data_IF_489566514777
#
_entry.id   IF_489566514777
#
_cell.length_a   1.000
_cell.length_b   1.000
_cell.length_c   1.000
_cell.angle_alpha   90.00
_cell.angle_beta   90.00
_cell.angle_gamma   90.00
#
_symmetry.space_group_name_H-M   'P 1'
#
loop_
_entity.id
_entity.type
_entity.pdbx_description
1 polymer ?
#
# COMPACT_ATOMS: atom_id res chain seq x y z
N UNK A 1 25.17 18.06 10.18
CA UNK A 1 24.04 18.54 9.02
C UNK A 1 22.63 17.60 9.34
N UNK A 2 21.57 18.48 9.07
CA UNK A 2 20.62 17.49 8.79
C UNK A 2 19.55 18.10 7.96
N UNK A 3 19.30 17.49 6.39
CA UNK A 3 18.74 18.41 5.66
C UNK A 3 17.00 16.86 5.93
N UNK A 4 16.15 17.32 5.68
CA UNK A 4 14.72 16.90 6.29
C UNK A 4 14.09 17.09 5.12
N UNK A 5 13.30 16.01 4.41
CA UNK A 5 12.33 16.11 3.15
C UNK A 5 11.23 17.37 3.66
N UNK A 6 11.14 18.44 2.68
CA UNK A 6 10.21 19.32 2.72
C UNK A 6 8.71 18.67 2.65
N UNK A 7 7.31 18.94 2.82
CA UNK A 7 6.42 18.42 2.89
C UNK A 7 5.90 17.67 1.09
N UNK A 8 5.72 18.82 0.39
CA UNK A 8 5.42 18.73 -0.81
C UNK A 8 7.16 18.65 -1.60
N UNK A 9 8.27 18.08 -1.55
CA UNK A 9 9.13 17.30 -1.97
C UNK A 9 9.25 16.03 -2.32
N UNK A 10 9.35 15.69 -3.10
CA UNK A 10 9.52 14.32 -3.84
C UNK A 10 10.61 13.29 -3.18
N UNK A 11 10.54 12.37 -3.11
CA UNK A 11 12.21 11.80 -2.83
C UNK A 11 12.96 12.26 -3.56
N UNK A 12 12.94 12.37 -4.62
CA UNK A 12 14.27 12.21 -5.73
C UNK A 12 14.29 13.26 -5.44
N UNK A 13 13.83 14.65 -5.51
CA UNK A 13 14.57 16.04 -4.75
C UNK A 13 15.36 15.93 -3.73
N UNK A 14 14.46 15.49 -2.21
CA UNK A 14 15.30 15.11 -1.19
C UNK A 14 16.49 14.70 -1.83
N UNK A 15 16.99 13.70 -2.03
CA UNK A 15 17.65 12.90 -2.21
C UNK A 15 19.07 13.53 -3.26
N UNK A 16 18.73 13.97 -3.88
CA UNK A 16 19.22 15.41 -4.80
C UNK A 16 20.31 16.40 -3.58
N UNK A 17 19.26 17.26 -3.14
CA UNK A 17 19.66 18.19 -1.90
C UNK A 17 20.51 17.32 -1.06
N UNK A 18 20.24 16.06 -0.18
CA UNK A 18 21.09 15.60 0.42
C UNK A 18 22.25 15.34 -0.24
N UNK A 19 22.14 15.05 -1.44
CA UNK A 19 23.89 14.49 -2.07
C UNK A 19 24.43 15.84 -2.17
N UNK A 20 24.14 17.50 -2.52
CA UNK A 20 24.39 18.31 -2.64
C UNK A 20 25.16 18.59 -1.37
N UNK A 21 24.58 18.56 -0.42
CA UNK A 21 24.65 18.59 1.08
C UNK A 21 25.66 18.14 1.19
N UNK A 22 26.24 16.58 1.26
CA UNK A 22 27.54 15.43 2.06
C UNK A 22 28.20 15.85 0.49
N UNK A 23 28.51 16.32 -0.39
CA UNK A 23 29.28 16.45 -1.11
C UNK A 23 30.91 17.16 -0.93
N UNK A 24 30.27 17.71 -0.28
CA UNK A 24 31.90 18.34 0.61
C UNK A 24 32.13 17.43 1.84
N UNK A 25 31.63 16.96 2.11
CA UNK A 25 32.23 16.26 3.67
C UNK A 25 32.61 15.24 3.46
N UNK A 26 33.92 15.38 4.28
CA UNK A 26 35.28 14.29 4.06
C UNK A 26 35.07 12.95 4.90
N UNK A 27 35.17 12.02 4.49
CA UNK A 27 35.14 10.95 5.11
C UNK A 27 33.83 10.40 5.90
N UNK A 28 32.75 10.92 5.07
CA UNK A 28 31.76 10.74 5.51
C UNK A 28 31.23 9.06 5.67
N UNK A 29 30.71 8.16 6.75
CA UNK A 29 30.91 7.10 6.87
C UNK A 29 29.24 6.74 6.51
N UNK A 30 29.25 4.84 5.99
CA UNK A 30 27.98 4.37 5.67
C UNK A 30 26.65 4.89 6.64
N UNK A 31 27.17 4.26 7.75
CA UNK A 31 26.56 4.08 9.01
C UNK A 31 25.59 5.49 8.73
N UNK A 32 26.37 6.55 9.23
CA UNK A 32 25.90 8.40 9.23
C UNK A 32 25.18 8.56 8.16
N UNK A 33 25.57 7.98 6.90
CA UNK A 33 24.59 8.11 5.61
C UNK A 33 23.26 7.69 5.78
N UNK A 34 23.47 6.69 6.21
CA UNK A 34 21.74 5.95 6.08
C UNK A 34 20.89 6.43 7.11
N UNK A 35 21.87 6.57 8.83
CA UNK A 35 20.86 7.15 9.46
C UNK A 35 20.07 8.40 9.21
N UNK A 36 21.14 9.53 8.33
CA UNK A 36 20.58 10.96 8.07
C UNK A 36 19.47 10.71 7.08
N UNK A 37 19.59 9.49 6.37
CA UNK A 37 18.78 9.62 5.06
C UNK A 37 17.39 8.96 6.21
N UNK A 38 17.31 8.20 6.94
CA UNK A 38 16.54 7.62 7.63
C UNK A 38 15.57 8.82 8.86
N UNK A 39 16.20 9.68 9.19
CA UNK A 39 15.59 10.07 9.74
C UNK A 39 15.35 11.76 8.92
N UNK A 40 15.50 11.84 8.01
CA UNK A 40 15.33 13.17 7.21
C UNK A 40 14.02 12.85 5.99
N UNK A 41 13.86 11.87 5.63
CA UNK A 41 12.93 10.92 4.69
C UNK A 41 11.61 10.85 5.39
N UNK A 42 10.22 11.02 4.46
CA UNK A 42 8.94 11.15 5.23
C UNK A 42 8.49 9.71 3.94
N UNK A 43 9.30 9.06 3.61
CA UNK A 43 9.21 7.76 2.81
C UNK A 43 8.94 6.78 3.66
N UNK A 44 8.13 6.45 4.27
CA UNK A 44 8.00 4.95 5.14
C UNK A 44 8.60 3.64 4.95
N UNK A 45 8.12 3.08 3.07
CA UNK A 45 8.49 2.11 2.46
C UNK A 45 10.34 2.14 2.32
N UNK A 46 10.56 3.24 1.83
CA UNK A 46 12.46 3.25 2.04
C UNK A 46 12.83 3.24 3.53
N UNK A 47 12.45 4.19 4.23
CA UNK A 47 13.42 3.78 5.83
C UNK A 47 12.95 2.60 6.02
N UNK A 48 11.85 1.46 5.90
CA UNK A 48 11.78 0.31 6.35
C UNK A 48 12.53 -0.79 5.48
N UNK A 49 13.25 -0.25 4.25
CA UNK A 49 14.44 -1.21 3.05
C UNK A 49 15.30 -0.50 3.98
N UNK A 50 15.70 -0.05 4.63
CA UNK A 50 16.68 0.96 4.68
C UNK A 50 17.27 0.14 6.04
N UNK A 51 16.26 0.12 7.14
CA UNK A 51 17.07 -0.61 8.60
C UNK A 51 16.52 -2.36 8.14
N UNK A 52 15.98 -2.57 7.24
CA UNK A 52 15.75 -3.90 7.22
C UNK A 52 16.95 -4.98 6.50
N UNK A 53 17.75 -4.06 5.33
CA UNK A 53 18.59 -4.50 4.53
C UNK A 53 19.51 -3.06 4.33
N UNK A 54 20.17 -2.91 5.11
CA UNK A 54 21.20 -0.99 5.35
C UNK A 54 22.44 -2.20 4.03
N UNK A 55 22.32 -0.48 3.40
CA UNK A 55 23.40 -1.16 2.10
C UNK A 55 25.39 -0.71 2.85
N UNK A 56 25.55 -1.55 2.34
CA UNK A 56 27.32 -1.09 2.49
C UNK A 56 27.66 -0.78 1.92
N UNK A 57 27.37 0.02 0.76
CA UNK A 57 28.04 0.78 -0.29
C UNK A 57 27.44 1.70 -0.76
N UNK A 58 27.77 3.00 -1.47
CA UNK A 58 27.41 4.06 -1.82
C UNK A 58 26.37 3.83 -2.87
N UNK A 59 26.58 2.98 -4.02
CA UNK A 59 26.10 2.36 -5.51
C UNK A 59 24.36 1.60 -4.63
N UNK A 60 24.72 0.75 -3.69
CA UNK A 60 23.85 -0.18 -3.32
C UNK A 60 22.52 0.65 -2.68
N UNK A 61 22.81 2.08 -1.70
CA UNK A 61 22.22 3.12 -1.58
C UNK A 61 21.66 3.60 -2.58
N UNK A 62 22.43 3.85 -3.90
CA UNK A 62 21.87 4.71 -4.49
C UNK A 62 20.50 3.94 -5.54
N UNK A 63 20.83 2.45 -5.83
CA UNK A 63 19.98 1.79 -6.03
C UNK A 63 18.60 1.47 -5.92
N UNK A 64 18.80 1.53 -3.98
CA UNK A 64 17.43 1.62 -3.31
C UNK A 64 16.50 2.66 -3.79
N UNK A 65 17.51 3.25 -3.38
CA UNK A 65 17.33 4.86 -3.47
C UNK A 65 16.08 5.00 -4.87
N UNK A 66 16.61 4.94 -6.14
CA UNK A 66 16.31 4.95 -7.94
C UNK A 66 14.40 3.93 -7.62
N UNK A 67 15.18 2.87 -6.77
CA UNK A 67 13.62 2.01 -6.96
C UNK A 67 12.37 2.71 -6.37
N UNK A 68 12.80 3.16 -4.93
CA UNK A 68 11.96 3.86 -4.29
C UNK A 68 11.39 5.36 -4.74
N UNK A 69 12.47 6.08 -5.89
CA UNK A 69 11.65 7.10 -6.54
C UNK A 69 10.74 6.41 -7.41
N UNK A 70 10.87 5.83 -8.17
CA UNK A 70 9.79 4.79 -9.37
C UNK A 70 9.05 4.59 -8.20
N UNK A 71 8.85 3.61 -7.37
CA UNK A 71 7.71 3.46 -6.10
C UNK A 71 6.73 4.31 -6.05
N UNK A 72 7.67 5.78 -5.46
CA UNK A 72 6.44 6.67 -5.06
C UNK A 72 5.95 7.21 -6.42
N UNK A 73 6.37 7.65 -7.59
CA UNK A 73 5.93 7.68 -8.83
C UNK A 73 5.01 7.61 -9.59
N UNK A 74 5.17 5.59 -9.01
CA UNK A 74 3.70 4.63 -9.70
C UNK A 74 2.59 5.33 -8.08
N UNK A 75 3.06 5.53 -7.61
CA UNK A 75 2.08 5.64 -6.58
C UNK A 75 0.97 7.04 -6.86
N UNK A 76 1.85 7.98 -7.08
CA UNK A 76 1.15 9.20 -7.49
C UNK A 76 0.31 9.18 -8.21
N UNK A 77 1.16 8.53 -9.74
CA UNK A 77 -0.07 8.16 -10.98
C UNK A 77 -1.14 7.28 -10.39
N UNK A 78 -1.35 6.12 -10.08
CA UNK A 78 -2.47 5.40 -9.45
C UNK A 78 -3.42 6.32 -8.56
N UNK A 79 -2.54 6.75 -7.58
CA UNK A 79 -3.63 8.15 -7.05
C UNK A 79 -4.49 8.93 -7.80
N UNK A 80 -3.77 9.38 -8.75
CA UNK A 80 -4.53 10.61 -9.68
C UNK A 80 -5.74 9.74 -10.63
N UNK A 81 -5.01 8.50 -11.39
CA UNK A 81 -6.64 8.05 -11.81
C UNK A 81 -7.83 7.43 -10.89
N UNK A 82 -7.43 6.90 -9.87
CA UNK A 82 -8.96 6.62 -9.04
C UNK A 82 -9.41 8.04 -8.76
N UNK A 83 -8.62 9.48 -8.58
CA UNK A 83 -9.31 10.27 -7.86
C UNK A 83 -9.89 11.17 -9.46
N UNK A 84 -9.48 10.94 -10.61
CA UNK A 84 -10.30 10.97 -11.61
C UNK A 84 -11.40 10.25 -11.84
N UNK A 85 -11.70 9.88 -11.66
CA UNK A 85 -12.56 8.49 -11.47
C UNK A 85 -13.89 8.99 -10.46
N UNK A 86 -14.91 9.68 -10.93
CA UNK A 86 -15.92 10.07 -10.07
C UNK A 86 -17.15 8.44 -10.53
N UNK A 87 -17.88 8.25 -8.93
CA UNK A 87 -18.31 7.29 -9.47
C UNK A 87 -19.75 7.78 -10.01
N UNK A 88 -19.73 7.52 -10.84
CA UNK A 88 -20.68 7.29 -12.16
C UNK A 88 -22.43 6.68 -10.66
N UNK A 89 -22.78 7.36 -10.59
CA UNK A 89 -24.19 7.10 -9.20
C UNK A 89 -25.10 6.60 -10.32
N UNK A 90 -24.99 5.57 -10.96
CA UNK A 90 -26.17 5.22 -11.74
C UNK A 90 -27.90 4.38 -11.09
N UNK A 91 -28.44 5.33 -10.61
CA UNK A 91 -29.65 5.38 -10.13
C UNK A 91 -30.16 4.26 -10.48
N UNK A 92 -30.94 3.25 -9.16
CA UNK A 92 -32.07 2.47 -9.09
C UNK A 92 -33.13 2.42 -10.57
N UNK A 93 -33.29 1.37 -10.90
CA UNK A 93 -34.40 1.18 -11.45
C UNK A 93 -34.31 -0.76 -11.68
N UNK A 94 -35.17 -1.66 -11.70
CA UNK A 94 -36.84 -1.42 -11.20
C UNK A 94 -37.22 -2.68 -10.39
N UNK A 95 -37.92 -2.33 -9.25
CA UNK A 95 -38.66 -3.36 -8.78
C UNK A 95 -40.03 -3.02 -9.40
N UNK A 96 -40.45 -3.89 -10.50
CA UNK A 96 -41.73 -4.37 -10.73
C UNK A 96 -42.31 -5.76 -11.56
N UNK A 97 -42.79 -6.40 -10.99
CA UNK A 97 -43.74 -7.44 -11.63
C UNK A 97 -43.34 -8.26 -12.99
N UNK A 98 -43.17 -9.59 -12.89
CA UNK A 98 -44.04 -10.53 -13.82
C UNK A 98 -44.48 -11.99 -12.77
N UNK A 99 -45.52 -11.90 -12.23
CA UNK A 99 -46.29 -13.21 -11.89
C UNK A 99 -46.49 -13.83 -13.12
N UNK A 100 -45.69 -15.07 -13.46
CA UNK A 100 -46.12 -16.67 -14.01
C UNK A 100 -46.44 -17.03 -13.33
N UNK A 101 -48.04 -17.82 -12.67
CA UNK A 101 -48.17 -18.84 -12.16
C UNK A 101 -48.04 -19.92 -13.16
N UNK A 102 -47.41 -20.99 -12.15
CA UNK A 102 -47.61 -22.42 -13.05
C UNK A 102 -47.95 -23.42 -11.59
N UNK A 103 -48.98 -23.27 -11.54
CA UNK A 103 -50.00 -25.01 -10.61
C UNK A 103 -49.65 -25.81 -10.76
N UNK A 104 -48.58 -27.08 -10.20
CA UNK A 104 -49.25 -28.62 -9.65
C UNK A 104 -48.47 -28.97 -8.78
N UNK A 105 -48.74 -29.36 -7.75
CA UNK A 105 -48.35 -30.47 -6.81
C UNK A 105 -48.59 -30.84 -5.87
N UNK A 106 -49.72 -30.61 -5.17
CA UNK A 106 -49.94 -31.41 -3.31
C UNK A 106 -48.79 -32.76 -3.45
N UNK A 107 -48.51 -32.99 -2.42
CA UNK A 107 -49.35 -33.44 -1.07
C UNK A 107 -48.68 -33.55 -0.19
N UNK A 108 -48.63 -32.75 1.48
CA UNK A 108 -48.86 -33.93 2.74
C UNK A 108 -47.60 -33.82 3.74
N UNK A 109 -47.79 -33.23 5.03
CA UNK A 109 -46.70 -33.21 6.19
C UNK A 109 -46.20 -34.94 6.72
N UNK A 110 -45.41 -34.94 7.44
CA UNK A 110 -44.26 -34.51 8.45
C UNK A 110 -43.39 -35.20 9.16
N UNK A 111 -43.07 -35.48 9.84
CA UNK A 111 -42.59 -34.53 11.22
C UNK A 111 -41.23 -33.98 11.25
N UNK A 112 -40.77 -33.13 12.21
CA UNK A 112 -39.54 -32.34 12.56
C UNK A 112 -39.36 -33.47 13.37
N UNK A 113 -37.61 -33.73 13.34
CA UNK A 113 -36.49 -34.23 14.08
C UNK A 113 -35.06 -33.57 13.79
N UNK A 114 -35.01 -33.67 15.34
CA UNK A 114 -33.56 -32.81 15.99
C UNK A 114 -32.57 -33.81 16.12
N UNK A 115 -31.32 -32.94 15.03
CA UNK A 115 -29.85 -33.63 15.34
C UNK A 115 -28.95 -32.48 15.24
N UNK A 116 -28.26 -32.20 16.43
CA UNK A 116 -27.26 -31.68 16.78
C UNK A 116 -25.93 -32.08 16.22
N UNK A 117 -25.01 -31.12 15.13
CA UNK A 117 -24.14 -31.68 15.30
C UNK A 117 -22.73 -30.40 14.89
N UNK A 118 -22.56 -29.36 15.95
CA UNK A 118 -21.25 -28.84 15.90
C UNK A 118 -20.34 -29.65 16.51
N UNK A 119 -19.06 -29.96 15.52
CA UNK A 119 -18.10 -30.54 16.05
C UNK A 119 -16.97 -30.20 14.58
N UNK A 120 -16.12 -28.98 14.82
CA UNK A 120 -15.00 -28.48 14.20
C UNK A 120 -13.72 -28.95 15.39
N UNK A 121 -12.25 -29.77 14.68
CA UNK A 121 -11.70 -30.14 16.04
C UNK A 121 -10.65 -29.07 16.11
N UNK A 122 -10.17 -29.35 17.70
CA UNK A 122 -8.96 -27.65 17.84
C UNK A 122 -7.68 -28.55 17.16
N UNK A 123 -6.96 -28.03 16.92
CA UNK A 123 -5.65 -27.67 16.16
C UNK A 123 -5.02 -28.49 17.34
N UNK A 124 -3.88 -29.21 17.10
CA UNK A 124 -2.59 -29.80 18.11
C UNK A 124 -1.54 -28.76 17.27
#
# INVERSE_FOLDING_TARGET
>A
MQVIQEKEETLQDYLARFSRATLGIKDLQMSAIVTAIMNGTWNRSFKMSLSKNPPESMQELLRKGDKYVDAEEAERVTKSLHEGREPETNKRKSHDTQRVRDDKGKQKAGPRDQAQSNKWPPRL
#
